data_IF_926383136250
#
_entry.id   IF_926383136250
#
_cell.length_a   1.000
_cell.length_b   1.000
_cell.length_c   1.000
_cell.angle_alpha   90.00
_cell.angle_beta   90.00
_cell.angle_gamma   90.00
#
_symmetry.space_group_name_H-M   'P 1'
#
loop_
_entity.id
_entity.type
_entity.pdbx_description
1 polymer ?
#
# COMPACT_ATOMS: atom_id res chain seq x y z
N UNK A 1 14.51 0.92 -8.99
CA UNK A 1 14.32 1.50 -7.72
C UNK A 1 14.24 -0.18 -6.64
N UNK A 2 13.94 0.45 -5.32
CA UNK A 2 14.09 -0.81 -4.69
C UNK A 2 13.11 -2.08 -4.56
N UNK A 3 11.68 -2.03 -5.43
CA UNK A 3 11.01 -2.81 -5.70
C UNK A 3 11.33 -3.96 -6.67
N UNK A 4 12.25 -3.66 -7.88
CA UNK A 4 13.14 -4.09 -9.01
C UNK A 4 14.02 -4.69 -8.59
N UNK A 5 15.06 -3.58 -7.48
CA UNK A 5 15.77 -5.01 -7.73
C UNK A 5 15.66 -6.35 -6.63
N UNK A 6 14.48 -5.44 -5.79
CA UNK A 6 13.95 -7.30 -4.79
C UNK A 6 13.73 -7.98 -6.04
N UNK A 7 12.97 -7.60 -7.04
CA UNK A 7 12.01 -8.92 -7.85
C UNK A 7 13.10 -9.29 -8.34
N UNK A 8 14.37 -8.78 -9.37
CA UNK A 8 15.09 -9.13 -10.03
C UNK A 8 16.18 -10.27 -9.05
N UNK A 9 16.55 -9.78 -7.31
CA UNK A 9 17.23 -10.52 -7.03
C UNK A 9 16.56 -12.18 -6.56
N UNK A 10 14.88 -11.87 -6.71
CA UNK A 10 14.65 -13.13 -6.30
C UNK A 10 14.07 -14.21 -7.67
N UNK A 11 13.77 -13.70 -8.40
CA UNK A 11 14.08 -14.10 -10.18
C UNK A 11 15.78 -14.88 -10.15
N UNK A 12 16.46 -14.84 -9.91
CA UNK A 12 17.78 -14.89 -9.77
C UNK A 12 18.33 -15.84 -8.90
N UNK A 13 17.77 -15.59 -7.76
CA UNK A 13 18.10 -16.99 -7.06
C UNK A 13 18.03 -18.12 -7.09
N UNK A 14 18.67 -19.10 -6.60
CA UNK A 14 18.32 -20.84 -7.07
C UNK A 14 18.47 -21.17 -5.96
N UNK A 15 18.47 -21.03 -4.66
CA UNK A 15 18.50 -21.75 -3.23
C UNK A 15 17.01 -22.25 -3.54
N UNK A 16 16.55 -23.23 -2.29
CA UNK A 16 15.90 -23.75 -2.12
C UNK A 16 15.22 -22.61 -1.14
N UNK A 17 15.50 -22.07 -0.46
CA UNK A 17 15.01 -20.87 0.96
C UNK A 17 15.96 -19.83 -0.05
N UNK A 18 15.51 -18.15 0.53
CA UNK A 18 15.93 -17.06 -0.06
C UNK A 18 15.79 -16.16 0.84
N UNK A 19 16.52 -15.47 1.43
CA UNK A 19 16.61 -14.62 2.41
C UNK A 19 16.53 -12.92 2.25
N UNK A 20 15.68 -12.47 2.38
CA UNK A 20 15.71 -11.05 1.63
C UNK A 20 16.08 -10.12 2.79
N UNK A 21 17.01 -9.49 2.96
CA UNK A 21 17.98 -7.86 3.39
C UNK A 21 18.61 -7.11 3.02
N UNK A 22 18.25 -5.88 3.64
CA UNK A 22 18.56 -4.36 2.93
C UNK A 22 20.12 -4.46 3.74
N UNK A 23 21.19 -4.01 2.87
CA UNK A 23 22.36 -4.00 3.12
C UNK A 23 22.67 -2.53 3.46
N UNK A 24 22.06 -2.26 4.68
CA UNK A 24 21.95 -0.70 5.67
C UNK A 24 22.49 -0.95 7.15
N UNK A 25 23.12 -2.67 7.43
CA UNK A 25 23.15 -3.13 8.37
C UNK A 25 22.01 -2.84 9.38
N UNK A 26 20.66 -2.34 9.39
CA UNK A 26 19.92 -2.30 10.31
C UNK A 26 19.53 -3.81 10.56
N UNK A 27 19.36 -4.71 9.70
CA UNK A 27 18.95 -6.20 10.01
C UNK A 27 20.30 -6.96 10.36
N UNK A 28 20.18 -7.28 11.62
CA UNK A 28 21.55 -8.30 11.78
C UNK A 28 21.31 -9.63 11.40
N UNK A 29 23.16 -9.97 10.75
CA UNK A 29 22.87 -11.38 10.31
C UNK A 29 23.28 -12.50 11.47
N UNK A 30 23.03 -12.27 12.84
CA UNK A 30 22.83 -13.00 13.76
C UNK A 30 21.52 -13.87 13.72
N UNK A 31 20.67 -12.97 13.12
CA UNK A 31 19.16 -14.19 12.96
C UNK A 31 19.28 -14.95 11.82
N UNK A 32 20.04 -15.24 11.01
CA UNK A 32 19.95 -15.84 10.21
C UNK A 32 20.31 -17.36 10.34
N UNK A 33 20.56 -17.89 11.09
CA UNK A 33 20.42 -19.70 11.81
C UNK A 33 19.47 -19.77 12.39
N UNK A 34 18.58 -18.97 13.15
CA UNK A 34 17.21 -18.65 13.69
C UNK A 34 16.21 -18.61 12.45
N UNK A 35 16.57 -17.98 11.92
CA UNK A 35 15.47 -18.20 10.45
C UNK A 35 15.48 -19.47 9.47
N UNK A 36 16.49 -19.95 9.41
CA UNK A 36 17.12 -21.30 8.90
C UNK A 36 16.56 -22.19 9.58
N UNK A 37 16.80 -22.43 10.89
CA UNK A 37 15.95 -23.23 11.64
C UNK A 37 14.37 -23.36 11.88
N UNK A 38 13.54 -21.82 11.61
CA UNK A 38 12.59 -21.83 11.36
C UNK A 38 11.91 -22.53 10.33
N UNK A 39 12.46 -22.32 9.19
CA UNK A 39 12.30 -23.03 7.82
C UNK A 39 12.47 -24.20 8.27
N UNK A 40 13.11 -24.98 8.57
CA UNK A 40 13.35 -26.28 8.63
C UNK A 40 12.34 -26.54 9.90
N UNK A 41 11.49 -26.32 10.87
CA UNK A 41 10.44 -26.92 11.31
C UNK A 41 9.13 -26.40 10.02
N UNK A 42 8.91 -26.18 9.35
CA UNK A 42 8.40 -26.24 7.79
C UNK A 42 8.08 -24.82 7.65
N UNK A 43 7.83 -24.02 8.06
CA UNK A 43 7.35 -22.57 7.73
C UNK A 43 7.95 -22.04 6.64
N UNK A 44 7.12 -21.74 6.06
CA UNK A 44 7.37 -21.46 5.02
C UNK A 44 7.87 -19.62 4.52
N UNK A 45 7.32 -18.90 5.46
CA UNK A 45 7.81 -17.43 5.34
C UNK A 45 8.09 -17.39 6.76
N UNK A 46 9.62 -16.93 7.16
CA UNK A 46 10.04 -15.97 8.26
C UNK A 46 10.42 -14.90 8.14
N UNK A 47 9.79 -13.85 9.22
CA UNK A 47 9.59 -12.69 9.21
C UNK A 47 10.25 -12.09 10.33
N UNK A 48 11.31 -11.10 10.16
CA UNK A 48 11.67 -10.40 11.41
C UNK A 48 10.90 -9.22 11.63
N UNK A 49 10.66 -9.27 12.57
CA UNK A 49 9.91 -8.14 13.16
C UNK A 49 10.92 -7.75 14.20
N UNK A 50 11.03 -5.62 14.08
CA UNK A 50 11.78 -4.80 15.17
C UNK A 50 11.00 -4.51 15.61
N UNK A 51 11.25 -5.21 17.13
CA UNK A 51 11.10 -4.02 18.74
C UNK A 51 10.65 -2.35 18.32
N UNK A 52 9.82 -1.50 18.83
CA UNK A 52 10.06 -0.45 19.05
C UNK A 52 10.91 0.01 19.66
N UNK A 53 11.33 -0.57 20.61
CA UNK A 53 12.75 -0.27 21.75
C UNK A 53 13.35 1.02 20.95
N UNK A 54 13.73 2.08 22.08
CA UNK A 54 14.45 3.05 21.72
C UNK A 54 13.76 4.20 20.66
N UNK A 55 12.71 4.19 20.29
CA UNK A 55 11.58 5.13 19.10
C UNK A 55 11.34 6.28 20.18
N UNK A 56 11.32 7.20 19.22
CA UNK A 56 10.94 8.72 19.96
C UNK A 56 8.95 8.54 19.95
N UNK A 57 8.29 8.47 21.23
CA UNK A 57 6.84 8.26 21.57
C UNK A 57 5.67 8.73 20.23
N UNK A 58 6.39 9.93 19.65
CA UNK A 58 5.64 10.92 18.70
C UNK A 58 5.41 9.55 17.14
N UNK A 59 6.78 9.03 16.87
CA UNK A 59 6.81 8.19 15.91
C UNK A 59 6.15 6.95 15.63
N UNK A 60 6.22 6.33 17.40
CA UNK A 60 5.08 4.92 17.77
C UNK A 60 4.29 5.43 17.48
N UNK A 61 3.19 6.40 18.00
CA UNK A 61 2.10 7.22 17.65
C UNK A 61 1.75 6.92 16.11
N UNK A 62 2.57 7.52 15.71
CA UNK A 62 1.83 8.43 14.42
C UNK A 62 1.97 6.63 13.03
N UNK A 63 2.67 5.91 13.70
CA UNK A 63 3.24 4.79 12.78
C UNK A 63 2.07 3.42 13.45
N UNK A 64 1.32 3.13 15.06
CA UNK A 64 0.30 2.65 14.88
C UNK A 64 -0.99 3.54 14.00
N UNK A 65 -1.79 4.02 14.90
CA UNK A 65 -2.23 4.79 13.96
C UNK A 65 -2.35 5.52 12.15
N UNK A 66 -1.53 4.88 11.37
CA UNK A 66 -0.96 5.04 10.22
C UNK A 66 -1.61 2.96 9.89
N UNK A 67 -0.74 2.23 10.33
CA UNK A 67 -1.30 0.76 10.30
C UNK A 67 -2.75 0.71 10.64
N UNK A 68 -3.16 0.95 11.62
CA UNK A 68 -4.82 0.90 12.17
C UNK A 68 -5.43 1.45 11.05
N UNK A 69 -5.41 2.39 10.69
CA UNK A 69 -5.91 2.87 9.19
C UNK A 69 -5.48 2.30 8.22
N UNK A 70 -4.44 1.91 8.40
CA UNK A 70 -3.97 0.71 6.65
C UNK A 70 -5.09 -0.12 6.46
N UNK A 71 -4.89 -1.12 7.88
CA UNK A 71 -5.49 -2.38 7.99
C UNK A 71 -7.08 -2.03 8.25
N UNK A 72 -7.24 -0.79 8.28
CA UNK A 72 -9.04 -1.38 8.10
C UNK A 72 -9.75 -0.51 6.70
N UNK A 73 -8.51 0.10 5.58
CA UNK A 73 -8.72 0.65 4.49
C UNK A 73 -8.63 -0.15 3.17
N UNK A 74 -7.52 -1.55 3.64
CA UNK A 74 -6.93 -2.27 2.57
C UNK A 74 -7.52 -3.80 3.51
N UNK A 75 -7.87 -4.69 2.22
CA UNK A 75 -8.21 -6.20 2.57
C UNK A 75 -6.96 -7.07 2.63
N UNK A 76 -6.14 -7.03 3.29
CA UNK A 76 -4.82 -7.11 4.09
C UNK A 76 -4.81 -6.63 5.15
N UNK A 77 -3.68 -7.49 6.13
CA UNK A 77 -3.51 -7.18 7.02
C UNK A 77 -1.92 -6.82 7.55
N UNK A 78 -1.25 -5.56 7.76
CA UNK A 78 0.14 -5.08 7.77
C UNK A 78 0.29 -5.01 9.20
N UNK A 79 1.26 -6.18 9.46
CA UNK A 79 1.66 -6.30 10.79
C UNK A 79 2.77 -5.10 10.59
N UNK A 80 2.69 -4.24 12.33
CA UNK A 80 3.63 -3.70 12.61
C UNK A 80 4.51 -3.97 13.07
N UNK A 81 5.87 -3.30 12.46
CA UNK A 81 7.39 -3.73 13.00
C UNK A 81 8.18 -4.68 12.03
N UNK A 82 7.09 -5.24 11.61
CA UNK A 82 7.54 -6.29 10.32
C UNK A 82 8.44 -5.22 8.98
N UNK A 83 9.27 -5.68 8.97
CA UNK A 83 10.82 -5.17 7.95
C UNK A 83 10.51 -6.20 6.39
N UNK A 84 11.23 -6.07 5.64
CA UNK A 84 11.15 -6.85 4.43
C UNK A 84 12.58 -7.76 4.63
N UNK A 85 13.32 -7.59 6.07
CA UNK A 85 14.22 -8.50 6.61
C UNK A 85 13.35 -10.06 6.34
N UNK A 86 12.70 -11.02 5.64
CA UNK A 86 12.53 -12.23 5.70
C UNK A 86 13.07 -13.54 4.92
N UNK A 87 12.85 -14.52 5.59
CA UNK A 87 13.03 -15.73 4.41
C UNK A 87 11.66 -16.01 3.87
N UNK A 88 11.95 -16.72 2.95
CA UNK A 88 10.95 -17.26 1.98
C UNK A 88 11.64 -18.63 1.16
N UNK A 89 10.36 -19.84 1.50
CA UNK A 89 10.88 -20.89 0.72
C UNK A 89 10.33 -20.54 -0.78
N UNK A 90 11.74 -22.04 -1.45
CA UNK A 90 11.14 -21.62 -2.87
C UNK A 90 9.75 -21.25 -3.64
N UNK A 91 8.84 -21.92 -2.86
CA UNK A 91 7.07 -22.20 -3.48
C UNK A 91 6.79 -20.75 -2.93
N UNK A 92 7.34 -20.05 -2.08
CA UNK A 92 6.89 -19.11 -1.50
C UNK A 92 7.39 -17.60 -2.88
N UNK A 93 8.95 -18.04 -3.14
CA UNK A 93 9.55 -17.39 -4.12
C UNK A 93 8.55 -17.40 -5.87
N UNK A 94 8.34 -18.31 -6.52
CA UNK A 94 8.11 -18.79 -7.23
C UNK A 94 6.57 -17.97 -7.21
N UNK A 95 5.98 -17.90 -6.01
CA UNK A 95 4.16 -17.28 -6.00
C UNK A 95 4.65 -15.59 -6.38
N UNK A 96 5.56 -15.43 -5.33
CA UNK A 96 5.94 -13.83 -5.64
C UNK A 96 6.33 -13.43 -7.33
N UNK A 97 7.47 -14.40 -7.71
CA UNK A 97 7.60 -13.93 -9.02
C UNK A 97 6.66 -14.10 -10.63
N UNK A 98 5.37 -14.77 -9.70
CA UNK A 98 4.27 -15.24 -10.86
C UNK A 98 3.50 -14.36 -10.87
N UNK A 99 3.48 -12.93 -9.89
CA UNK A 99 2.59 -12.04 -9.52
C UNK A 99 3.67 -10.35 -10.23
N UNK A 100 3.02 -10.23 -11.34
CA UNK A 100 4.07 -9.33 -12.43
C UNK A 100 3.19 -8.08 -12.05
N UNK A 101 2.76 -7.21 -11.18
CA UNK A 101 2.08 -5.91 -10.88
C UNK A 101 2.83 -4.90 -11.21
N UNK A 102 2.66 -4.44 -11.81
CA UNK A 102 3.76 -2.92 -12.15
C UNK A 102 3.73 -2.03 -11.41
N UNK A 103 2.90 -1.95 -9.92
CA UNK A 103 2.71 -0.76 -9.00
C UNK A 103 2.83 -2.02 -7.87
N UNK A 104 4.20 -2.24 -7.65
CA UNK A 104 4.36 -3.34 -6.72
C UNK A 104 5.02 -2.59 -5.22
N UNK A 105 3.86 -3.24 -4.43
CA UNK A 105 3.96 -2.78 -3.23
C UNK A 105 4.20 -3.86 -2.05
N UNK A 106 5.54 -4.77 -2.34
CA UNK A 106 5.91 -5.82 -1.53
C UNK A 106 5.34 -6.37 -0.30
N UNK A 107 5.26 -5.07 0.29
CA UNK A 107 5.03 -5.85 2.12
C UNK A 107 3.19 -6.67 1.71
N UNK A 108 2.18 -5.41 1.05
CA UNK A 108 1.24 -5.78 0.59
C UNK A 108 1.35 -7.18 -0.26
N UNK A 109 2.00 -7.76 -0.79
CA UNK A 109 2.43 -8.94 -1.28
C UNK A 109 2.62 -10.03 -0.85
N UNK A 110 3.48 -9.33 -0.05
CA UNK A 110 3.72 -10.77 1.10
C UNK A 110 2.94 -10.87 2.21
N UNK A 111 2.17 -10.09 2.89
CA UNK A 111 1.05 -10.25 3.64
C UNK A 111 -0.23 -10.92 3.05
N UNK A 112 -0.31 -10.71 1.45
CA UNK A 112 -2.06 -11.29 0.54
C UNK A 112 -1.28 -12.69 0.37
N UNK A 113 0.20 -13.35 -0.06
CA UNK A 113 0.27 -14.86 -0.45
C UNK A 113 -0.59 -15.89 0.55
N UNK A 114 -0.65 -15.49 2.30
CA UNK A 114 -0.96 -16.16 3.09
C UNK A 114 -0.35 -17.23 3.34
N UNK A 115 0.77 -17.37 3.12
CA UNK A 115 1.63 -19.07 3.42
C UNK A 115 1.70 -19.15 5.10
N UNK A 116 2.06 -19.69 5.70
CA UNK A 116 2.21 -20.44 7.22
C UNK A 116 3.41 -19.42 7.72
N UNK A 117 3.50 -18.52 7.77
CA UNK A 117 4.69 -17.29 8.53
C UNK A 117 5.01 -17.31 10.03
N UNK A 118 5.85 -17.67 10.27
CA UNK A 118 6.65 -16.96 11.70
C UNK A 118 7.16 -16.15 11.99
N UNK A 119 6.83 -14.89 12.90
CA UNK A 119 7.49 -14.12 13.17
C UNK A 119 8.45 -13.86 14.01
N UNK A 120 9.84 -13.71 14.06
CA UNK A 120 10.69 -13.42 15.25
C UNK A 120 11.02 -12.31 15.30
N UNK A 121 11.07 -11.84 16.41
CA UNK A 121 11.59 -10.13 17.22
C UNK A 121 12.98 -10.15 17.64
N UNK A 122 13.08 -8.80 16.88
CA UNK A 122 14.87 -8.39 17.32
C UNK A 122 14.72 -6.89 17.98
N UNK A 123 15.78 -6.67 18.02
CA UNK A 123 15.72 -5.36 18.93
C UNK A 123 16.22 -4.20 17.78
N UNK A 124 15.31 -3.11 17.74
CA UNK A 124 15.98 -2.26 17.00
C UNK A 124 17.23 -1.90 17.11
N UNK A 125 18.26 -2.11 15.74
CA UNK A 125 19.27 -1.21 15.79
C UNK A 125 19.08 -0.29 15.31
N UNK A 126 19.65 1.08 15.62
CA UNK A 126 19.98 2.49 15.02
C UNK A 126 20.93 2.51 14.08
N UNK A 127 20.46 3.15 12.95
CA UNK A 127 21.66 3.41 11.51
C UNK A 127 23.20 3.75 11.88
N UNK A 128 24.10 3.36 11.78
CA UNK A 128 25.19 3.79 11.99
C UNK A 128 25.58 5.01 11.19
N UNK A 129 24.97 4.29 9.43
CA UNK A 129 25.51 4.67 8.71
C UNK A 129 24.59 5.41 7.57
N UNK A 130 25.01 6.84 7.15
CA UNK A 130 23.80 7.00 6.29
C UNK A 130 22.48 8.02 6.57
N UNK A 131 22.08 9.03 5.85
CA UNK A 131 20.60 9.60 6.28
C UNK A 131 19.72 9.16 5.88
N UNK A 132 18.70 9.45 6.42
CA UNK A 132 16.96 8.76 6.12
C UNK A 132 16.67 9.89 4.59
N UNK A 133 16.85 9.29 3.57
CA UNK A 133 16.29 9.99 2.52
C UNK A 133 14.44 9.42 2.36
N UNK A 134 13.60 9.29 3.15
CA UNK A 134 12.61 9.05 3.07
C UNK A 134 11.85 10.83 3.88
N UNK A 135 11.36 11.69 2.76
CA UNK A 135 10.61 12.63 3.61
C UNK A 135 8.88 12.33 3.80
N UNK A 136 8.72 13.18 4.63
CA UNK A 136 6.94 12.90 4.96
C UNK A 136 6.06 12.87 4.04
N UNK A 137 6.35 13.71 2.78
CA UNK A 137 5.66 13.36 1.17
C UNK A 137 5.70 11.99 0.76
N UNK A 138 6.86 11.86 0.82
CA UNK A 138 7.43 10.51 0.14
C UNK A 138 6.64 9.11 0.89
N UNK A 139 6.40 9.26 2.42
CA UNK A 139 6.05 8.60 3.12
C UNK A 139 4.21 8.03 3.23
N UNK A 140 3.91 9.37 2.90
CA UNK A 140 2.27 9.34 2.50
C UNK A 140 1.40 9.13 1.19
N UNK A 141 3.33 9.23 0.16
CA UNK A 141 2.99 8.82 -1.34
C UNK A 141 3.14 7.22 -1.30
N UNK A 142 3.83 6.84 -0.99
CA UNK A 142 4.32 5.08 -0.29
C UNK A 142 3.16 4.88 0.27
N UNK A 143 1.92 5.10 1.17
CA UNK A 143 0.77 4.95 2.03
C UNK A 143 -0.26 5.03 1.15
N UNK A 144 -0.37 5.89 0.42
CA UNK A 144 -1.59 6.52 -0.50
C UNK A 144 -1.38 4.71 -2.01
N UNK A 145 -0.52 4.94 -2.17
CA UNK A 145 0.04 3.75 -3.20
C UNK A 145 -0.32 2.08 -2.87
N UNK A 146 -0.07 2.00 -1.42
CA UNK A 146 -0.18 0.36 -0.80
C UNK A 146 -2.12 0.54 -0.33
N UNK A 147 -2.42 1.94 -0.13
CA UNK A 147 -3.99 1.71 -0.55
C UNK A 147 -4.66 1.52 -1.62
N UNK A 148 -3.98 2.41 -2.49
CA UNK A 148 -5.33 2.14 -4.07
C UNK A 148 -4.46 0.81 -4.59
N UNK A 149 -3.24 -0.15 -4.27
CA UNK A 149 -3.08 -1.13 -4.72
C UNK A 149 -3.92 -2.68 -4.16
N UNK A 150 -4.21 -2.28 -2.75
CA UNK A 150 -4.66 -3.56 -2.27
C UNK A 150 -6.61 -3.18 -1.72
N UNK A 151 -7.50 -2.26 -2.32
CA UNK A 151 -8.24 -1.79 -2.00
C UNK A 151 -9.21 -1.10 -3.04
N UNK A 152 -10.64 -1.14 -3.16
CA UNK A 152 -11.54 -0.20 -3.92
C UNK A 152 -12.19 0.44 -2.95
N UNK A 153 -12.03 0.64 -1.74
CA UNK A 153 -12.75 1.25 -1.13
C UNK A 153 -13.24 2.59 -0.97
N UNK A 154 -11.58 3.59 -1.06
CA UNK A 154 -11.77 4.66 -1.56
C UNK A 154 -12.58 5.16 -2.69
N UNK A 155 -12.68 4.08 -4.21
CA UNK A 155 -13.80 4.69 -5.20
C UNK A 155 -15.30 4.25 -4.42
N UNK A 156 -15.39 3.38 -3.58
CA UNK A 156 -17.11 3.63 -3.15
C UNK A 156 -17.26 4.60 -2.10
N UNK A 157 -16.11 5.02 -1.19
CA UNK A 157 -16.51 5.89 -0.71
C UNK A 157 -16.95 6.98 -1.66
N UNK A 158 -16.22 7.39 -2.51
CA UNK A 158 -16.81 8.52 -3.51
C UNK A 158 -18.26 8.06 -4.22
N UNK A 159 -18.65 7.30 -4.36
CA UNK A 159 -20.11 6.98 -4.51
C UNK A 159 -20.95 6.87 -2.98
N UNK A 160 -20.67 6.54 -1.99
CA UNK A 160 -21.32 6.82 -1.11
C UNK A 160 -21.67 8.08 -0.25
N UNK A 161 -20.72 9.12 -0.85
CA UNK A 161 -20.50 10.73 -0.43
C UNK A 161 -21.25 11.41 -1.61
N UNK A 162 -21.15 10.62 -2.89
CA UNK A 162 -22.07 11.44 -3.71
C UNK A 162 -23.68 10.94 -3.47
N UNK A 163 -23.87 9.70 -3.28
CA UNK A 163 -25.12 9.40 -2.57
C UNK A 163 -25.79 10.40 -1.52
N UNK A 164 -24.92 10.29 -0.62
CA UNK A 164 -25.24 11.32 0.49
C UNK A 164 -25.84 12.30 0.29
N UNK A 165 -24.74 13.44 -0.64
CA UNK A 165 -24.61 14.65 -1.20
C UNK A 165 -26.10 14.54 -1.90
N UNK A 166 -26.61 13.85 -3.00
CA UNK A 166 -27.94 13.64 -3.83
C UNK A 166 -29.21 13.78 -2.64
N UNK A 167 -28.96 12.76 -1.62
CA UNK A 167 -30.21 13.04 -1.13
C UNK A 167 -30.54 13.76 -0.22
N UNK A 168 -29.39 14.54 0.25
CA UNK A 168 -29.14 16.22 1.03
C UNK A 168 -30.10 17.37 -0.32
N UNK A 169 -29.62 17.18 -1.35
CA UNK A 169 -30.13 18.04 -2.68
C UNK A 169 -31.51 17.70 -2.62
N UNK A 170 -32.11 16.17 -2.69
CA UNK A 170 -33.39 16.21 -2.94
C UNK A 170 -34.00 16.89 -1.95
N UNK A 171 -33.82 16.51 -0.55
CA UNK A 171 -34.47 16.67 0.32
C UNK A 171 -34.84 18.63 0.50
N UNK A 172 -33.55 19.17 0.48
CA UNK A 172 -33.84 20.88 0.11
C UNK A 172 -34.21 20.85 -0.96
N UNK A 173 -34.68 20.28 -2.11
CA UNK A 173 -35.29 20.45 -2.93
C UNK A 173 -36.72 20.74 -2.96
N UNK A 174 -37.30 19.27 -1.79
CA UNK A 174 -38.45 19.03 -1.79
C UNK A 174 -38.90 20.40 -0.70
N UNK A 175 -38.18 20.62 0.25
CA UNK A 175 -38.44 21.71 1.32
C UNK A 175 -38.63 23.08 0.81
N UNK A 176 -37.44 23.40 -0.40
CA UNK A 176 -38.03 24.51 -0.79
C UNK A 176 -39.31 24.79 -1.66
N UNK A 177 -39.64 23.79 -2.33
CA UNK A 177 -40.78 23.49 -2.97
C UNK A 177 -42.17 23.81 -1.97
N UNK A 178 -41.88 22.87 -0.63
CA UNK A 178 -42.77 23.10 0.31
C UNK A 178 -43.18 24.36 0.84
N UNK A 179 -42.02 25.05 0.60
CA UNK A 179 -42.08 26.59 1.22
C UNK A 179 -42.36 27.54 0.39
N UNK A 180 -42.16 27.24 -0.71
CA UNK A 180 -42.91 27.97 -2.21
C UNK A 180 -44.60 27.37 -2.23
N UNK A 181 -45.43 26.27 -1.83
CA UNK A 181 -46.42 26.10 -1.54
C UNK A 181 -47.38 27.04 -1.05
N UNK A 182 -46.67 26.84 0.38
CA UNK A 182 -47.19 27.34 2.07
C UNK A 182 -47.04 28.86 2.00
N UNK A 183 -46.32 29.38 1.53
CA UNK A 183 -45.96 31.07 1.74
C UNK A 183 -45.17 31.39 0.43
N UNK A 184 -46.03 32.08 -0.17
CA UNK A 184 -45.85 32.29 -2.03
C UNK A 184 -44.94 33.58 -2.27
N UNK A 185 -44.87 34.31 -1.03
CA UNK A 185 -44.50 35.58 -1.17
C UNK A 185 -42.99 35.73 -0.76
N UNK A 186 -42.49 34.40 -0.47
CA UNK A 186 -41.27 34.37 0.26
C UNK A 186 -39.96 34.03 -0.82
N UNK A 187 -40.02 34.86 -1.40
CA UNK A 187 -38.67 35.02 -2.29
C UNK A 187 -37.61 34.97 -1.46
N UNK A 188 -37.07 33.95 -1.55
CA UNK A 188 -36.09 33.55 -0.76
C UNK A 188 -34.41 33.88 -1.89
N UNK A 189 -33.72 34.70 -1.91
CA UNK A 189 -32.56 35.18 -2.63
C UNK A 189 -31.80 34.30 -2.58
N UNK A 190 -32.39 33.28 -3.33
CA UNK A 190 -31.63 31.97 -3.86
C UNK A 190 -29.94 32.06 -3.85
N UNK A 191 -29.55 33.22 -4.33
CA UNK A 191 -28.31 33.29 -5.23
C UNK A 191 -26.98 32.98 -4.56
N UNK A 192 -26.98 32.98 -3.36
CA UNK A 192 -26.18 32.66 -2.45
C UNK A 192 -25.79 31.19 -2.38
N UNK A 193 -27.22 30.32 -2.10
CA UNK A 193 -27.53 29.20 -2.07
C UNK A 193 -26.60 28.87 -3.34
N UNK A 194 -27.57 29.08 -4.65
CA UNK A 194 -27.11 28.20 -5.78
C UNK A 194 -25.37 28.10 -6.19
N UNK A 195 -24.98 29.57 -6.04
CA UNK A 195 -23.57 29.50 -5.83
C UNK A 195 -22.65 28.79 -4.92
N UNK A 196 -23.00 28.77 -3.99
CA UNK A 196 -22.69 27.98 -2.71
C UNK A 196 -22.58 26.86 -3.30
N UNK A 197 -23.76 25.93 -3.82
CA UNK A 197 -24.35 24.51 -4.58
C UNK A 197 -23.36 23.80 -5.10
N UNK A 198 -23.21 24.77 -6.44
CA UNK A 198 -22.22 24.68 -7.65
C UNK A 198 -21.25 24.67 -6.97
N UNK A 199 -20.76 25.30 -6.33
CA UNK A 199 -18.72 25.36 -6.06
C UNK A 199 -18.86 24.11 -5.21
N UNK A 200 -19.54 23.46 -4.39
CA UNK A 200 -19.80 22.85 -3.49
C UNK A 200 -19.80 21.21 -4.12
N UNK A 201 -20.30 20.97 -5.05
CA UNK A 201 -20.99 19.70 -5.97
C UNK A 201 -19.67 19.77 -7.00
N UNK A 202 -19.12 20.82 -7.59
CA UNK A 202 -18.47 21.74 -8.34
C UNK A 202 -17.04 20.54 -7.53
N UNK A 203 -16.26 21.13 -6.48
CA UNK A 203 -15.49 20.12 -5.82
C UNK A 203 -15.86 18.77 -5.53
N UNK A 204 -16.67 18.42 -5.20
CA UNK A 204 -16.68 16.82 -4.70
C UNK A 204 -16.50 16.00 -6.56
N UNK A 205 -17.57 16.47 -7.26
CA UNK A 205 -17.29 16.15 -8.12
C UNK A 205 -16.04 15.95 -8.81
N UNK A 206 -14.88 16.67 -9.00
CA UNK A 206 -13.70 17.00 -9.50
C UNK A 206 -12.37 15.84 -8.44
N UNK A 207 -12.60 16.11 -7.28
CA UNK A 207 -12.35 15.30 -6.30
C UNK A 207 -12.98 13.70 -6.74
N UNK A 208 -14.29 13.12 -7.19
CA UNK A 208 -13.86 11.88 -7.54
C UNK A 208 -13.28 11.52 -8.78
N UNK A 209 -13.66 12.28 -9.79
CA UNK A 209 -12.59 12.07 -10.67
C UNK A 209 -11.45 12.35 -10.63
N UNK A 210 -10.71 12.99 -9.71
CA UNK A 210 -9.37 12.56 -9.02
C UNK A 210 -8.76 11.46 -8.90
N UNK A 211 -10.05 10.75 -8.18
CA UNK A 211 -9.68 9.33 -7.16
C UNK A 211 -9.81 8.07 -8.16
N UNK A 212 -10.76 8.74 -9.53
CA UNK A 212 -10.83 7.36 -10.22
C UNK A 212 -9.76 7.94 -11.61
N UNK A 213 -8.94 8.74 -11.87
CA UNK A 213 -8.22 9.37 -12.53
C UNK A 213 -6.67 8.45 -12.11
N UNK A 214 -6.78 8.22 -10.85
CA UNK A 214 -5.51 7.39 -10.19
C UNK A 214 -5.40 6.16 -10.47
N UNK A 215 -6.64 5.24 -10.14
CA UNK A 215 -6.83 4.17 -10.56
C UNK A 215 -6.70 3.29 -11.99
N UNK A 216 -7.37 4.32 -12.69
CA UNK A 216 -6.76 4.66 -14.55
C UNK A 216 -5.55 4.54 -14.85
N UNK A 217 -4.98 5.52 -13.91
CA UNK A 217 -3.30 5.24 -14.15
C UNK A 217 -2.65 4.04 -14.09
N UNK A 218 -3.22 3.59 -12.77
CA UNK A 218 -2.40 2.64 -12.36
C UNK A 218 -3.00 0.94 -13.39
N UNK A 219 -3.97 1.02 -13.87
CA UNK A 219 -4.43 -0.06 -14.94
C UNK A 219 -3.68 0.40 -16.08
N UNK A 220 -3.35 1.37 -16.82
CA UNK A 220 -2.68 1.98 -17.73
C UNK A 220 -1.29 1.21 -17.72
N UNK A 221 -0.71 1.66 -16.81
CA UNK A 221 0.44 0.93 -16.23
C UNK A 221 0.72 -0.77 -16.29
N UNK A 222 -0.24 -1.57 -15.90
CA UNK A 222 -0.54 -2.58 -15.49
C UNK A 222 -0.80 -3.65 -17.25
N UNK A 223 -1.38 -2.60 -18.34
CA UNK A 223 -1.80 -2.31 -19.34
C UNK A 223 -0.62 -2.53 -20.53
N UNK A 224 0.50 -1.74 -20.37
CA UNK A 224 1.47 -1.72 -20.33
C UNK A 224 2.69 -2.77 -20.95
N UNK A 225 2.57 -3.96 -19.51
CA UNK A 225 3.57 -4.62 -19.15
C UNK A 225 4.77 -4.53 -19.66
N UNK A 226 5.29 -3.31 -19.47
CA UNK A 226 6.91 -2.92 -19.43
C UNK A 226 7.29 -3.56 -17.92
N UNK A 227 8.49 -4.65 -18.44
CA UNK A 227 9.70 -5.22 -17.31
C UNK A 227 9.86 -4.23 -15.94
N UNK A 228 10.22 -4.73 -15.29
CA UNK A 228 10.37 -4.22 -14.02
C UNK A 228 11.82 -3.59 -13.48
N UNK A 229 12.76 -4.43 -14.80
CA UNK A 229 13.93 -3.83 -14.94
C UNK A 229 14.57 -4.69 -16.40
N UNK A 230 15.81 -3.74 -16.89
CA UNK A 230 16.26 -4.70 -18.12
C UNK A 230 17.82 -5.05 -17.65
N UNK A 231 18.37 -6.34 -17.83
CA UNK A 231 19.83 -6.68 -17.69
C UNK A 231 20.46 -6.36 -18.87
N UNK A 232 21.46 -5.75 -18.04
CA UNK A 232 22.71 -5.12 -19.29
C UNK A 232 24.19 -6.39 -18.91
N UNK A 233 24.13 -7.00 -18.23
CA UNK A 233 25.12 -7.99 -17.74
C UNK A 233 24.57 -8.64 -16.86
N UNK A 234 24.81 -10.07 -16.97
CA UNK A 234 24.89 -11.31 -15.84
C UNK A 234 25.82 -12.04 -16.31
N UNK A 235 26.66 -12.51 -15.38
CA UNK A 235 27.34 -13.68 -15.32
C UNK A 235 26.59 -15.08 -14.81
N UNK A 236 25.26 -14.78 -14.45
CA UNK A 236 23.86 -16.32 -13.68
C UNK A 236 23.56 -16.77 -14.92
N UNK A 237 23.49 -18.32 -15.06
CA UNK A 237 22.74 -18.77 -16.13
C UNK A 237 21.45 -19.09 -15.28
N UNK A 238 20.26 -18.37 -15.92
CA UNK A 238 18.73 -18.81 -15.46
C UNK A 238 18.31 -19.80 -16.23
N UNK A 239 17.99 -20.76 -15.23
CA UNK A 239 17.62 -21.80 -16.19
C UNK A 239 15.94 -21.67 -16.19
N UNK A 240 15.98 -21.54 -18.04
CA UNK A 240 15.08 -20.80 -18.98
C UNK A 240 14.61 -20.27 -20.25
N UNK A 241 16.22 -19.47 -20.08
CA UNK A 241 16.30 -18.67 -21.53
C UNK A 241 16.92 -19.93 -21.96
N UNK A 242 16.27 -20.46 -23.13
CA UNK A 242 16.83 -20.55 -24.38
C UNK A 242 16.30 -20.51 -25.26
N UNK A 243 17.24 -19.56 -25.83
CA UNK A 243 16.97 -18.95 -27.19
C UNK A 243 15.18 -18.98 -28.11
#
# INVERSE_FOLDING_TARGET
GKEAGTIAGLEYATGEAVILMDGDLQHPPAMLPQMIEAYEQGYDVVSARRTRTGEKPHRTFLAKHFYKLANKMMDIELMDGVSEFRLFSRKVVNAIISMQEYNRFSKGIFAWIGFNEKVIEYENQVRTVGETKYSLKFSLNYAIQGILSFNDKPLRMCINFGLFCLLISLAYVLWTFIQYLVVPDSLVSGYFTTIFSVVLFGGIQLISIGVLGEYIGKIYYEVKKRPHYLVDQTNITVKGEQN
#
